data_IF_287633672689
#
_entry.id   IF_287633672689
#
_cell.length_a   1.000
_cell.length_b   1.000
_cell.length_c   1.000
_cell.angle_alpha   90.00
_cell.angle_beta   90.00
_cell.angle_gamma   90.00
#
_symmetry.space_group_name_H-M   'P 1'
#
loop_
_entity.id
_entity.type
_entity.pdbx_description
1 polymer ?
#
# COMPACT_ATOMS: atom_id res chain seq x y z
N UNK A 1 -18.70 -7.80 -79.15
CA UNK A 1 -18.99 -7.50 -77.69
C UNK A 1 -18.00 -6.67 -76.36
N UNK A 2 -18.00 -5.66 -76.27
CA UNK A 2 -16.96 -4.93 -75.49
C UNK A 2 -17.30 -4.79 -74.05
N UNK A 3 -16.78 -5.86 -72.82
CA UNK A 3 -16.99 -5.09 -71.76
C UNK A 3 -16.20 -4.39 -71.12
N UNK A 4 -16.60 -3.25 -70.63
CA UNK A 4 -15.61 -2.23 -69.80
C UNK A 4 -15.04 -2.79 -68.56
N UNK A 5 -13.70 -2.48 -67.96
CA UNK A 5 -13.23 -2.53 -67.17
C UNK A 5 -13.66 -1.24 -66.23
N UNK A 6 -13.92 -1.52 -65.08
CA UNK A 6 -14.29 -0.53 -64.14
C UNK A 6 -14.70 -0.88 -62.67
N UNK A 7 -13.26 -1.25 -62.21
CA UNK A 7 -12.28 -1.56 -60.89
C UNK A 7 -11.04 -0.97 -60.75
N UNK A 8 -10.72 0.01 -60.55
CA UNK A 8 -9.64 0.51 -59.84
C UNK A 8 -9.97 2.01 -59.54
N UNK A 9 -10.77 2.30 -58.04
CA UNK A 9 -10.63 3.55 -57.24
C UNK A 9 -11.03 3.35 -55.75
N UNK A 10 -10.57 2.73 -54.98
CA UNK A 10 -10.94 2.91 -53.51
C UNK A 10 -10.03 1.94 -52.56
N UNK A 11 -9.11 1.48 -53.15
CA UNK A 11 -8.30 0.88 -52.28
C UNK A 11 -7.29 1.79 -51.45
N UNK A 12 -7.06 3.00 -51.83
CA UNK A 12 -6.13 3.99 -51.03
C UNK A 12 -6.75 4.79 -49.96
N UNK A 13 -7.94 5.02 -50.40
CA UNK A 13 -9.04 5.49 -49.10
C UNK A 13 -9.28 4.68 -47.94
N UNK A 14 -8.89 3.43 -47.91
CA UNK A 14 -9.60 2.26 -46.81
C UNK A 14 -7.84 2.40 -45.96
N UNK A 15 -6.79 2.53 -46.68
CA UNK A 15 -5.26 2.26 -45.92
C UNK A 15 -4.92 3.38 -45.31
N UNK A 16 -6.11 4.18 -45.90
CA UNK A 16 -5.71 5.95 -44.77
C UNK A 16 -6.34 5.89 -43.36
N UNK A 17 -7.89 5.32 -43.76
CA UNK A 17 -8.66 5.34 -42.59
C UNK A 17 -8.09 4.06 -41.50
N UNK A 18 -7.51 3.17 -41.77
CA UNK A 18 -6.71 1.78 -40.74
C UNK A 18 -5.73 2.81 -40.49
N UNK A 19 -4.97 3.21 -40.82
CA UNK A 19 -3.51 4.12 -41.02
C UNK A 19 -4.01 5.16 -39.10
N UNK A 20 -4.98 6.22 -39.27
CA UNK A 20 -5.41 7.30 -38.60
C UNK A 20 -5.86 6.74 -37.06
N UNK A 21 -6.67 5.19 -36.71
CA UNK A 21 -6.76 4.82 -35.84
C UNK A 21 -6.08 4.04 -34.85
N UNK A 22 -4.56 4.30 -35.36
CA UNK A 22 -3.48 3.46 -33.96
C UNK A 22 -2.44 3.97 -33.36
N UNK A 23 -3.26 5.81 -33.69
CA UNK A 23 -2.37 7.07 -33.12
C UNK A 23 -3.29 7.36 -31.01
N UNK A 24 -4.27 6.33 -31.24
CA UNK A 24 -5.06 6.92 -29.72
C UNK A 24 -4.55 5.74 -28.73
N UNK A 25 -3.21 5.47 -28.75
CA UNK A 25 -3.39 4.14 -27.18
C UNK A 25 -2.85 5.64 -26.87
N UNK A 26 -3.75 5.56 -25.04
CA UNK A 26 -3.31 5.51 -24.36
C UNK A 26 -2.75 5.49 -23.33
N UNK A 27 -1.33 7.22 -23.33
CA UNK A 27 0.09 6.18 -22.90
C UNK A 27 -0.04 5.80 -21.77
N UNK A 28 0.15 4.48 -21.24
CA UNK A 28 0.80 4.42 -19.64
C UNK A 28 2.19 4.42 -19.59
N UNK A 29 2.61 5.34 -18.52
CA UNK A 29 4.20 5.49 -18.35
C UNK A 29 4.41 5.17 -17.12
N UNK A 30 5.63 4.63 -17.19
CA UNK A 30 6.27 3.82 -15.96
C UNK A 30 7.67 4.87 -15.67
N UNK A 31 7.48 5.05 -14.36
CA UNK A 31 9.08 5.57 -14.37
C UNK A 31 9.68 5.52 -12.90
N UNK A 32 10.30 4.92 -12.51
CA UNK A 32 11.02 3.96 -11.28
C UNK A 32 12.37 4.30 -11.35
N UNK A 33 12.64 5.34 -10.02
CA UNK A 33 13.67 5.99 -9.95
C UNK A 33 14.34 5.31 -8.72
N UNK A 34 15.73 4.70 -9.21
CA UNK A 34 16.52 3.52 -8.63
C UNK A 34 17.58 4.40 -7.14
N UNK A 35 17.53 3.92 -6.27
CA UNK A 35 18.61 4.39 -5.36
C UNK A 35 20.04 3.52 -6.14
N UNK A 36 21.16 4.31 -5.41
CA UNK A 36 22.54 4.39 -6.00
C UNK A 36 23.03 2.91 -5.51
N UNK A 37 22.29 1.52 -5.05
CA UNK A 37 22.79 0.57 -5.02
C UNK A 37 21.26 -0.12 -5.59
N UNK A 38 20.88 0.19 -6.69
CA UNK A 38 19.82 -0.51 -7.89
C UNK A 38 18.33 -0.93 -7.21
N UNK A 39 18.17 -0.78 -5.89
CA UNK A 39 17.23 -0.64 -5.14
C UNK A 39 16.07 0.26 -5.75
N UNK A 40 14.72 0.05 -6.21
CA UNK A 40 13.89 0.77 -6.39
C UNK A 40 13.03 2.05 -4.98
N UNK A 41 13.54 3.21 -5.59
CA UNK A 41 13.54 3.91 -4.25
C UNK A 41 12.15 4.70 -4.73
N UNK A 42 11.38 4.77 -5.61
CA UNK A 42 9.92 5.36 -6.23
C UNK A 42 9.88 4.63 -7.36
N UNK A 43 8.13 4.19 -7.02
CA UNK A 43 7.93 3.61 -8.66
C UNK A 43 6.42 4.10 -8.79
N UNK A 44 6.42 4.79 -10.14
CA UNK A 44 5.31 5.80 -10.38
C UNK A 44 4.66 5.02 -11.96
N UNK A 45 3.28 4.69 -11.38
CA UNK A 45 2.66 4.07 -12.92
C UNK A 45 1.33 4.64 -13.30
N UNK A 46 1.31 5.27 -14.03
CA UNK A 46 0.24 5.97 -14.92
C UNK A 46 -0.52 5.62 -15.78
N UNK A 47 -1.83 5.68 -15.75
CA UNK A 47 -2.89 4.97 -16.93
C UNK A 47 -3.91 5.78 -17.07
N UNK A 48 -4.56 5.66 -17.86
CA UNK A 48 -5.58 6.74 -18.40
C UNK A 48 -6.80 6.24 -17.22
N UNK A 49 -6.72 5.04 -16.28
CA UNK A 49 -8.13 4.06 -15.53
C UNK A 49 -7.10 4.99 -14.10
N UNK A 50 -5.98 4.82 -13.79
CA UNK A 50 -5.27 5.26 -13.00
C UNK A 50 -4.42 5.05 -12.68
N UNK A 51 -3.71 5.12 -11.33
CA UNK A 51 -1.98 5.39 -11.07
C UNK A 51 -1.80 4.49 -9.97
N UNK A 52 -0.17 4.20 -9.75
CA UNK A 52 0.31 3.61 -8.81
C UNK A 52 1.63 4.11 -8.18
N UNK A 53 1.70 4.60 -6.76
CA UNK A 53 2.78 5.34 -6.66
C UNK A 53 3.25 4.75 -5.32
N UNK A 54 4.58 4.33 -5.39
CA UNK A 54 4.90 3.63 -4.09
C UNK A 54 6.46 4.32 -3.76
N UNK A 55 6.96 4.73 -3.06
CA UNK A 55 8.03 5.61 -2.29
C UNK A 55 8.66 5.06 -1.01
N UNK A 56 9.62 5.70 -0.60
CA UNK A 56 10.09 5.63 0.79
C UNK A 56 9.65 7.04 1.53
N UNK A 57 9.07 7.73 1.10
CA UNK A 57 8.85 9.29 1.67
C UNK A 57 8.15 9.25 3.08
N UNK A 58 7.62 8.25 2.88
CA UNK A 58 6.69 8.08 4.40
C UNK A 58 6.96 8.66 5.81
N UNK A 59 6.00 9.72 6.08
CA UNK A 59 6.33 10.53 7.43
C UNK A 59 5.91 9.87 8.41
N UNK A 60 6.34 9.39 9.62
CA UNK A 60 5.29 8.84 10.59
C UNK A 60 4.03 9.81 11.16
N UNK A 61 4.06 11.32 10.77
CA UNK A 61 2.93 12.33 11.26
C UNK A 61 1.96 11.64 10.14
N UNK A 62 1.64 11.70 8.72
CA UNK A 62 0.58 10.74 8.55
C UNK A 62 0.08 9.41 8.65
N UNK A 63 0.63 8.81 9.61
CA UNK A 63 0.05 7.72 10.63
C UNK A 63 -0.83 8.34 11.48
N UNK A 64 -0.75 9.72 12.00
CA UNK A 64 -1.38 10.54 13.15
C UNK A 64 -0.98 9.62 14.40
N UNK A 65 0.05 8.78 14.25
CA UNK A 65 0.39 8.23 16.00
C UNK A 65 1.58 8.95 16.13
N UNK A 66 1.80 8.91 17.39
CA UNK A 66 3.19 9.12 17.97
C UNK A 66 4.24 8.38 17.78
N UNK A 67 5.25 8.69 17.46
CA UNK A 67 6.70 7.66 18.49
C UNK A 67 6.85 7.49 19.45
N UNK A 68 6.83 6.46 19.69
CA UNK A 68 7.27 5.96 20.89
C UNK A 68 8.39 6.27 21.70
N UNK A 69 8.51 7.11 22.86
CA UNK A 69 9.83 7.84 23.26
C UNK A 69 11.03 7.07 23.61
N UNK A 70 11.90 7.34 22.65
CA UNK A 70 13.51 6.86 22.91
C UNK A 70 13.42 5.50 21.56
N UNK A 71 12.35 5.51 20.99
CA UNK A 71 12.86 4.41 19.62
C UNK A 71 13.25 5.12 18.88
N UNK A 72 13.76 4.18 18.01
CA UNK A 72 15.02 4.93 16.45
C UNK A 72 14.29 4.10 15.81
N UNK A 73 14.43 4.53 14.21
CA UNK A 73 14.06 4.26 13.26
C UNK A 73 14.38 3.13 12.64
N UNK A 74 13.82 1.91 12.64
CA UNK A 74 14.30 0.33 11.84
C UNK A 74 14.97 0.62 10.51
N UNK A 75 16.29 0.22 10.20
CA UNK A 75 17.21 0.34 9.18
C UNK A 75 16.84 -0.87 8.64
N UNK A 76 16.87 -0.75 6.96
CA UNK A 76 17.08 -1.99 6.39
C UNK A 76 18.30 -2.73 6.06
N UNK A 77 18.73 -4.04 6.80
CA UNK A 77 19.35 -4.54 6.12
C UNK A 77 20.45 -4.78 5.04
N UNK A 78 20.54 -3.26 4.29
CA UNK A 78 21.34 -3.25 3.13
C UNK A 78 21.99 -2.15 3.20
N UNK A 79 23.43 -2.46 2.15
CA UNK A 79 24.34 -1.22 2.51
C UNK A 79 24.06 0.09 2.45
N UNK A 80 23.01 0.59 2.56
CA UNK A 80 22.90 1.75 2.27
C UNK A 80 22.47 2.43 3.67
N UNK A 81 21.66 1.25 4.63
CA UNK A 81 21.14 1.75 5.64
C UNK A 81 19.83 2.17 5.72
N UNK A 82 19.06 2.62 4.71
CA UNK A 82 17.77 3.52 4.34
C UNK A 82 17.11 2.95 5.79
N UNK A 83 16.28 3.54 5.98
CA UNK A 83 15.16 3.52 6.56
C UNK A 83 13.67 2.65 6.44
N UNK A 84 13.26 2.17 7.31
CA UNK A 84 12.01 0.85 6.92
C UNK A 84 10.95 1.67 6.92
N UNK A 85 10.86 2.57 5.43
CA UNK A 85 9.52 2.69 5.33
C UNK A 85 8.74 2.40 3.94
N UNK A 86 7.31 2.88 3.92
CA UNK A 86 6.72 2.50 2.43
C UNK A 86 5.52 3.57 2.60
N UNK A 87 5.43 4.44 1.46
CA UNK A 87 4.22 5.34 1.07
C UNK A 87 3.33 4.33 0.11
N UNK A 88 2.16 4.11 -0.05
CA UNK A 88 1.95 3.29 -1.27
C UNK A 88 0.30 3.84 -1.40
N UNK A 89 0.17 4.52 -2.82
CA UNK A 89 -1.00 5.45 -3.08
C UNK A 89 -1.30 4.78 -4.53
N UNK A 90 -2.56 4.12 -4.44
CA UNK A 90 -3.19 3.05 -5.71
C UNK A 90 -4.86 4.10 -5.89
N UNK A 91 -4.97 4.80 -7.16
CA UNK A 91 -6.04 5.16 -7.21
C UNK A 91 -6.72 4.53 -9.07
N UNK A 92 -7.30 4.22 -9.21
CA UNK A 92 -8.46 3.56 -10.14
C UNK A 92 -9.79 3.92 -10.54
N UNK A 93 -10.44 3.79 -11.34
CA UNK A 93 -11.36 4.54 -11.54
C UNK A 93 -13.13 3.68 -10.33
N UNK A 94 -13.05 4.83 -9.27
CA UNK A 94 -14.36 4.49 -8.25
C UNK A 94 -13.62 3.78 -7.20
N UNK A 95 -11.92 3.45 -6.73
CA UNK A 95 -11.32 2.80 -5.89
C UNK A 95 -9.75 4.32 -6.33
N UNK A 96 -9.46 3.73 -4.66
CA UNK A 96 -8.19 4.19 -3.46
C UNK A 96 -8.09 3.97 -2.59
N UNK A 97 -6.50 3.17 -2.78
CA UNK A 97 -5.83 3.20 -1.30
C UNK A 97 -4.93 3.91 -0.95
N UNK A 98 -4.41 4.00 -0.08
CA UNK A 98 -3.41 4.87 0.83
C UNK A 98 -3.19 4.18 1.80
N UNK A 99 -1.39 3.27 1.70
CA UNK A 99 -0.99 3.18 2.71
C UNK A 99 0.05 3.61 3.16
N UNK A 100 0.02 4.20 4.43
CA UNK A 100 1.99 4.72 5.40
C UNK A 100 2.22 3.81 5.78
N UNK A 101 3.44 3.58 6.38
CA UNK A 101 3.74 2.33 7.04
C UNK A 101 5.21 2.95 7.22
N UNK A 102 5.76 2.91 8.66
CA UNK A 102 7.50 3.69 9.30
C UNK A 102 7.40 2.60 10.29
N UNK A 103 8.62 2.09 10.13
CA UNK A 103 9.43 0.63 11.23
C UNK A 103 10.22 1.64 12.71
N UNK A 104 9.91 1.08 13.71
CA UNK A 104 11.06 1.96 14.63
C UNK A 104 11.83 0.88 14.99
N UNK A 105 12.60 0.36 16.19
CA UNK A 105 12.78 -0.47 17.28
C UNK A 105 13.15 0.26 18.45
N UNK A 106 12.89 -0.40 19.58
CA UNK A 106 13.20 0.07 20.96
C UNK A 106 13.63 -0.94 21.87
N UNK A 107 14.18 -0.62 22.98
CA UNK A 107 15.30 -1.61 23.80
C UNK A 107 13.66 -1.82 25.10
N UNK A 108 12.92 -1.15 24.50
CA UNK A 108 11.85 -1.46 25.88
C UNK A 108 11.01 -2.90 25.36
N UNK A 109 10.38 -3.67 25.86
CA UNK A 109 9.83 -4.85 26.39
C UNK A 109 8.81 -4.65 25.40
N UNK A 110 7.78 -5.45 24.66
CA UNK A 110 6.76 -5.31 24.56
C UNK A 110 5.66 -4.92 24.75
N UNK A 111 5.25 -5.41 26.48
CA UNK A 111 4.60 -4.91 27.19
C UNK A 111 4.46 -3.22 27.37
N UNK A 112 5.48 -2.96 27.29
CA UNK A 112 5.62 -1.41 27.40
C UNK A 112 5.30 -0.70 26.08
N UNK A 113 5.29 -0.63 25.26
CA UNK A 113 4.84 -0.18 23.72
C UNK A 113 3.46 -0.78 23.62
N UNK A 114 2.80 -1.74 24.19
CA UNK A 114 1.48 -2.55 23.89
C UNK A 114 0.34 -1.24 25.00
N UNK A 115 1.47 -1.29 26.26
CA UNK A 115 0.53 -0.19 26.99
C UNK A 115 0.18 1.09 26.64
N UNK A 116 1.18 1.68 26.03
CA UNK A 116 1.28 3.48 25.63
C UNK A 116 0.65 2.98 24.37
N UNK A 117 0.70 2.19 22.89
CA UNK A 117 -0.23 1.96 22.25
C UNK A 117 -1.78 2.20 21.96
N UNK A 118 -1.66 1.08 23.04
CA UNK A 118 -3.30 0.64 23.67
C UNK A 118 -3.95 2.55 24.23
N UNK A 119 -3.38 3.31 25.17
CA UNK A 119 -3.82 4.56 25.37
C UNK A 119 -3.86 5.74 24.28
N UNK A 120 -2.82 5.64 23.23
CA UNK A 120 -2.74 6.84 22.08
C UNK A 120 -3.63 6.28 21.07
N UNK A 121 -4.34 4.86 20.62
CA UNK A 121 -5.12 4.30 19.68
C UNK A 121 -6.69 4.71 19.93
N UNK A 122 -7.11 4.93 21.41
CA UNK A 122 -8.20 5.06 22.12
C UNK A 122 -8.84 6.14 21.67
N UNK A 123 -8.32 7.32 21.22
CA UNK A 123 -8.77 8.44 20.96
C UNK A 123 -9.58 7.95 19.28
N UNK A 124 -9.41 7.07 18.76
CA UNK A 124 -9.57 6.96 17.09
C UNK A 124 -10.91 6.11 17.61
N UNK A 125 -10.96 5.27 18.83
CA UNK A 125 -12.19 4.25 18.69
C UNK A 125 -11.83 3.27 19.51
N UNK A 126 -12.36 2.31 19.73
CA UNK A 126 -12.50 1.05 19.93
C UNK A 126 -10.71 -0.23 19.96
N UNK A 127 -10.19 -0.31 20.56
CA UNK A 127 -8.76 -1.12 20.27
C UNK A 127 -9.40 -2.36 19.91
N UNK A 128 -8.53 -2.99 19.16
CA UNK A 128 -8.72 -4.49 19.06
C UNK A 128 -7.18 -5.08 18.99
N UNK A 129 -7.24 -5.65 20.07
CA UNK A 129 -5.87 -6.53 20.39
C UNK A 129 -5.34 -7.94 19.66
N UNK A 130 -4.95 -8.22 18.73
CA UNK A 130 -4.53 -9.64 17.81
C UNK A 130 -3.31 -10.28 18.52
N UNK A 131 -2.89 -11.09 18.48
CA UNK A 131 -1.82 -12.27 18.28
C UNK A 131 -1.64 -12.38 17.11
N UNK A 132 -0.64 -12.40 16.56
CA UNK A 132 -0.08 -13.12 15.32
C UNK A 132 1.78 -13.81 15.64
N UNK A 133 1.30 -14.64 14.28
CA UNK A 133 2.73 -15.60 14.13
C UNK A 133 3.50 -14.40 12.84
N UNK A 134 3.05 -13.22 12.72
CA UNK A 134 4.29 -12.24 11.37
C UNK A 134 3.56 -13.15 10.35
N UNK A 135 2.97 -14.76 10.14
CA UNK A 135 3.20 -15.14 8.97
C UNK A 135 2.02 -15.02 7.76
N UNK A 136 1.09 -15.15 8.02
CA UNK A 136 -0.01 -14.95 7.09
C UNK A 136 -0.56 -13.32 7.19
N UNK A 137 -0.21 -12.80 6.40
CA UNK A 137 -1.16 -11.94 5.96
C UNK A 137 -2.32 -12.43 4.94
N UNK A 138 -3.20 -13.46 5.23
CA UNK A 138 -4.26 -13.97 4.61
C UNK A 138 -5.31 -12.72 4.89
N UNK A 139 -5.20 -11.80 3.66
CA UNK A 139 -6.54 -10.79 3.75
C UNK A 139 -7.85 -11.86 3.47
N UNK A 140 -8.65 -12.13 4.56
CA UNK A 140 -9.51 -12.51 3.82
C UNK A 140 -10.73 -11.29 3.66
N UNK A 141 -11.73 -10.67 2.79
CA UNK A 141 -12.33 -9.89 2.41
C UNK A 141 -13.56 -10.30 3.73
N UNK A 142 -13.99 -9.72 4.57
CA UNK A 142 -14.59 -10.39 5.44
C UNK A 142 -16.25 -9.99 5.00
N UNK A 143 -17.59 -10.64 5.13
CA UNK A 143 -18.80 -10.91 5.01
C UNK A 143 -19.14 -8.84 5.45
N UNK A 144 -19.30 -8.33 4.49
CA UNK A 144 -20.48 -7.11 5.07
C UNK A 144 -20.16 -6.14 5.95
N UNK A 145 -19.48 -6.50 6.92
CA UNK A 145 -18.94 -6.18 8.36
C UNK A 145 -18.43 -5.07 8.35
N UNK A 146 -18.33 -3.66 8.44
CA UNK A 146 -17.17 -3.01 8.19
C UNK A 146 -16.02 -2.57 9.71
N UNK A 147 -16.38 -3.86 10.53
CA UNK A 147 -16.27 -4.05 11.82
C UNK A 147 -14.38 -4.56 11.39
N UNK A 148 -13.42 -4.34 12.31
CA UNK A 148 -11.94 -4.60 12.35
C UNK A 148 -12.25 -6.46 13.36
N UNK A 149 -11.39 -7.13 12.09
CA UNK A 149 -11.40 -8.16 12.86
C UNK A 149 -9.86 -8.56 13.20
N UNK A 150 -9.46 -9.63 14.13
CA UNK A 150 -8.23 -10.40 14.18
C UNK A 150 -8.02 -11.38 13.19
N UNK A 151 -6.92 -11.69 12.57
CA UNK A 151 -6.44 -12.58 11.74
C UNK A 151 -5.33 -13.73 11.86
N UNK A 152 -5.81 -14.34 11.85
CA UNK A 152 -4.80 -16.03 12.23
C UNK A 152 -5.52 -16.84 13.62
N UNK A 153 -4.61 -17.42 14.28
CA UNK A 153 -5.14 -18.28 15.14
C UNK A 153 -4.87 -17.72 16.94
N UNK A 154 -4.45 -16.94 16.72
CA UNK A 154 -4.71 -15.74 17.95
C UNK A 154 -3.32 -16.10 19.37
N UNK A 155 -2.41 -17.32 18.71
CA UNK A 155 -1.60 -17.80 19.09
C UNK A 155 -0.14 -17.26 18.77
N UNK A 156 0.34 -16.02 18.41
CA UNK A 156 1.47 -15.42 17.80
C UNK A 156 2.22 -15.08 18.62
N UNK A 157 3.78 -14.50 18.98
CA UNK A 157 3.73 -14.11 20.05
C UNK A 157 4.19 -12.02 19.42
N UNK A 158 3.98 -12.06 18.31
CA UNK A 158 3.60 -10.42 17.90
C UNK A 158 2.57 -10.11 18.28
N UNK A 159 2.42 -8.89 18.36
CA UNK A 159 1.02 -8.27 18.40
C UNK A 159 0.29 -6.90 18.03
N UNK A 160 -0.76 -7.42 17.69
CA UNK A 160 -1.35 -5.93 16.68
C UNK A 160 -2.17 -5.25 17.10
N UNK A 161 -2.33 -3.92 17.50
CA UNK A 161 -3.21 -2.97 17.83
C UNK A 161 -4.10 -2.23 16.65
N UNK A 162 -5.27 -2.92 16.74
CA UNK A 162 -5.86 -1.89 15.29
C UNK A 162 -7.19 -1.37 15.85
N UNK A 163 -7.47 -0.43 14.95
CA UNK A 163 -8.21 0.38 15.61
C UNK A 163 -9.17 1.56 14.36
N UNK A 164 -10.28 1.72 14.20
CA UNK A 164 -11.07 2.57 13.41
C UNK A 164 -12.21 1.54 12.44
N UNK A 165 -12.02 1.41 10.96
CA UNK A 165 -12.52 0.61 10.15
C UNK A 165 -11.55 0.03 9.10
N UNK A 166 -12.37 -1.63 8.46
CA UNK A 166 -11.49 -1.55 7.51
C UNK A 166 -11.33 -0.67 5.98
N UNK A 167 -11.83 0.69 6.21
CA UNK A 167 -11.87 1.28 5.04
C UNK A 167 -10.96 2.48 5.67
N UNK A 168 -10.78 2.82 7.11
CA UNK A 168 -10.04 3.76 7.75
C UNK A 168 -9.49 3.25 8.95
N UNK A 169 -7.99 2.79 8.88
CA UNK A 169 -7.25 1.99 10.16
C UNK A 169 -6.07 2.73 10.53
N UNK A 170 -5.91 2.49 11.49
CA UNK A 170 -4.08 2.21 11.74
C UNK A 170 -4.22 1.20 12.80
N UNK A 171 -2.75 0.84 12.39
CA UNK A 171 -2.44 -0.91 13.08
C UNK A 171 -0.79 -0.25 14.09
N UNK A 172 -0.82 -0.96 14.84
CA UNK A 172 0.43 -1.20 15.44
C UNK A 172 0.96 -1.94 15.41
N UNK A 173 1.69 -2.61 14.66
CA UNK A 173 2.21 -3.97 15.20
C UNK A 173 3.49 -4.22 16.06
N UNK A 174 4.00 -4.66 16.94
CA UNK A 174 4.55 -5.03 17.83
C UNK A 174 5.13 -6.43 17.36
N UNK A 175 6.54 -6.65 17.60
CA UNK A 175 7.48 -7.92 17.27
C UNK A 175 8.03 -7.53 19.13
N UNK A 176 8.42 -8.82 19.17
CA UNK A 176 9.62 -9.14 20.60
C UNK A 176 10.71 -9.42 19.70
N UNK A 177 11.89 -8.99 20.40
CA UNK A 177 13.74 -8.95 19.48
C UNK A 177 14.17 -9.47 20.43
N UNK A 178 15.37 -10.32 20.50
CA UNK A 178 16.10 -10.71 21.38
C UNK A 178 16.23 -9.68 22.73
N UNK A 179 16.94 -8.85 22.40
CA UNK A 179 16.69 -7.16 22.75
C UNK A 179 15.67 -6.06 22.70
N UNK A 180 14.57 -6.08 23.32
CA UNK A 180 13.41 -5.07 22.87
C UNK A 180 12.53 -5.54 22.44
N UNK A 181 11.79 -4.43 21.28
CA UNK A 181 10.89 -4.30 20.50
C UNK A 181 10.88 -4.06 18.95
N UNK A 182 11.03 -4.50 17.90
CA UNK A 182 10.61 -3.87 16.56
C UNK A 182 9.17 -3.39 16.44
N UNK A 183 8.69 -2.37 16.03
CA UNK A 183 7.28 -1.71 15.74
C UNK A 183 7.13 -1.39 14.63
N UNK A 184 6.08 -1.25 13.57
CA UNK A 184 5.32 -0.68 12.64
C UNK A 184 3.93 -0.15 13.42
N UNK A 185 3.90 1.74 13.01
CA UNK A 185 3.17 2.41 12.86
C UNK A 185 2.66 2.59 11.37
N UNK A 186 1.37 1.76 11.17
CA UNK A 186 0.90 1.90 9.70
C UNK A 186 -0.64 2.49 10.00
N UNK A 187 -1.00 3.20 8.95
CA UNK A 187 -2.16 3.73 8.66
C UNK A 187 -2.67 3.23 7.21
N UNK A 188 -4.06 2.70 7.24
CA UNK A 188 -4.27 2.36 5.61
C UNK A 188 -6.31 3.08 5.52
N UNK A 189 -6.13 3.59 4.37
CA UNK A 189 -7.52 4.44 4.11
C UNK A 189 -7.92 3.91 2.66
N UNK A 190 -9.00 3.30 2.44
CA UNK A 190 -9.24 3.05 1.41
C UNK A 190 -10.57 4.08 0.93
N UNK A 191 -10.96 4.20 -0.22
CA UNK A 191 -12.08 4.86 -0.82
C UNK A 191 -12.94 3.82 -1.96
N UNK A 192 -13.86 3.79 -2.21
CA UNK A 192 -14.55 3.00 -3.47
C UNK A 192 -14.80 1.44 -2.75
N UNK A 193 -16.15 1.25 -3.56
CA UNK A 193 -16.48 -0.16 -3.12
C UNK A 193 -15.89 -1.24 -4.03
N UNK A 194 -15.14 -2.08 -2.81
CA UNK A 194 -14.71 -3.51 -3.79
C UNK A 194 -15.83 -4.82 -4.14
N UNK A 195 -15.61 -4.46 -5.92
CA UNK A 195 -16.73 -5.31 -6.42
C UNK A 195 -17.52 -4.65 -7.77
N UNK A 196 -16.84 -3.63 -8.21
CA UNK A 196 -17.26 -2.69 -9.59
C UNK A 196 -16.08 -3.26 -10.58
N UNK A 197 -15.44 -4.75 -10.98
CA UNK A 197 -15.11 -5.08 -11.81
C UNK A 197 -15.91 -5.91 -12.68
#
# INVERSE_FOLDING_TARGET
>A
MRVPLLWCTNSRLMLAVAAATILVLPGCSVNVKKGENGEDKKVDINTPLGGIHVNNDADVRDTGLPVYPGARPKKKDSADGDEKRANVDISSFGFSLKVVAVEYESDDAPGKLIAFYQDKLKRYGNVLQCHTNGKNLDYHPSDNSKELKCEGDGKGANVELKVGTEENQRIVSIEPEAKGSSFALVYVHTKGKEGSI
#
